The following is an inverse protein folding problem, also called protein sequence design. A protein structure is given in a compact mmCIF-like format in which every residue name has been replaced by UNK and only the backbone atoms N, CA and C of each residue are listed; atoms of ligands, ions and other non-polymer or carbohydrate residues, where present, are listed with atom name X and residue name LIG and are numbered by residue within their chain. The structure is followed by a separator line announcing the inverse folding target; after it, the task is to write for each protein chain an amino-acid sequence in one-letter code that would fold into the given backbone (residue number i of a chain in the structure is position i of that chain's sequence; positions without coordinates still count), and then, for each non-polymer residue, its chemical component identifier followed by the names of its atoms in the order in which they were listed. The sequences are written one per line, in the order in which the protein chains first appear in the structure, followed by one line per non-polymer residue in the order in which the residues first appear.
data_IF_373957541026
#
_entry.id   IF_373957541026
#
_cell.length_a   1.000
_cell.length_b   1.000
_cell.length_c   1.000
_cell.angle_alpha   90.00
_cell.angle_beta   90.00
_cell.angle_gamma   90.00
#
_symmetry.space_group_name_H-M   'P 1'
#
loop_
_entity.id
_entity.type
_entity.pdbx_description
1 polymer ?
#
# COMPACT_ATOMS: atom_id res chain seq x y z
N UNK A 1 43.01 -23.37 -3.99
CA UNK A 1 41.82 -23.48 -5.04
C UNK A 1 40.66 -22.99 -4.55
N UNK A 2 40.23 -21.75 -5.36
CA UNK A 2 38.68 -21.06 -5.39
C UNK A 2 37.67 -22.32 -5.76
N UNK A 3 36.26 -21.37 -5.19
CA UNK A 3 35.24 -21.95 -6.21
C UNK A 3 34.71 -23.07 -5.02
N UNK A 4 33.37 -22.13 -4.51
CA UNK A 4 32.58 -21.95 -5.17
C UNK A 4 31.33 -20.71 -4.64
N UNK A 5 31.06 -19.44 -4.65
CA UNK A 5 30.06 -18.78 -4.34
C UNK A 5 28.62 -19.51 -4.58
N UNK A 6 27.80 -20.20 -4.16
CA UNK A 6 26.31 -20.10 -4.87
C UNK A 6 25.33 -19.66 -4.45
N UNK A 7 25.23 -18.08 -5.30
CA UNK A 7 24.62 -16.89 -4.69
C UNK A 7 22.94 -17.43 -5.24
N UNK A 8 22.75 -17.91 -4.08
CA UNK A 8 21.28 -18.21 -4.03
C UNK A 8 20.80 -16.93 -4.20
N UNK A 9 20.08 -16.40 -5.20
CA UNK A 9 19.25 -15.60 -5.17
C UNK A 9 17.82 -15.38 -4.75
N UNK A 10 17.81 -15.54 -3.55
CA UNK A 10 16.26 -15.83 -2.71
C UNK A 10 15.16 -14.66 -2.53
N UNK A 11 14.87 -14.68 -3.99
CA UNK A 11 13.46 -14.01 -4.15
C UNK A 11 12.98 -14.56 -3.09
N UNK A 12 12.28 -13.56 -1.89
CA UNK A 12 11.36 -14.03 -0.92
C UNK A 12 10.30 -14.40 -1.45
N UNK A 13 10.12 -15.67 -0.73
CA UNK A 13 8.65 -16.52 -0.69
C UNK A 13 7.47 -15.55 -1.10
N UNK A 14 6.81 -15.00 -1.87
CA UNK A 14 5.31 -14.23 -1.51
C UNK A 14 4.96 -14.64 -0.33
N UNK A 15 4.64 -15.50 0.31
CA UNK A 15 3.77 -16.01 1.46
C UNK A 15 4.83 -16.10 2.51
N UNK A 16 6.28 -15.15 2.16
CA UNK A 16 7.10 -14.94 3.24
C UNK A 16 6.92 -13.29 4.17
N UNK A 17 6.22 -12.30 2.47
CA UNK A 17 5.92 -11.22 2.91
C UNK A 17 5.27 -10.19 3.71
N UNK A 18 3.78 -11.31 3.36
CA UNK A 18 2.86 -11.03 4.17
C UNK A 18 2.47 -11.06 5.72
N UNK A 19 3.11 -11.58 6.14
CA UNK A 19 3.30 -12.19 7.63
C UNK A 19 4.50 -11.21 8.40
N UNK A 20 5.41 -10.39 7.73
CA UNK A 20 6.63 -9.70 8.19
C UNK A 20 5.52 -8.40 8.74
N UNK A 21 6.14 -8.04 10.62
CA UNK A 21 5.23 -7.10 11.00
C UNK A 21 5.97 -5.69 9.55
N UNK A 22 5.00 -4.41 10.15
CA UNK A 22 4.61 -3.23 9.12
C UNK A 22 6.27 -2.79 8.96
N UNK A 23 7.07 -2.63 10.23
CA UNK A 23 8.02 -2.01 10.90
C UNK A 23 9.22 -2.88 9.94
N UNK A 24 9.58 -4.13 10.13
CA UNK A 24 10.34 -5.08 9.42
C UNK A 24 10.14 -5.01 8.11
N UNK A 25 9.22 -5.01 7.62
CA UNK A 25 8.94 -4.55 5.55
C UNK A 25 9.29 -3.47 5.43
N UNK A 26 9.43 -2.49 6.04
CA UNK A 26 9.73 -0.86 5.99
C UNK A 26 11.45 -0.87 6.11
N UNK A 27 11.65 -1.58 7.10
CA UNK A 27 13.37 -1.92 7.18
C UNK A 27 13.83 -2.61 5.71
N UNK A 28 13.44 -3.49 5.34
CA UNK A 28 13.45 -4.39 4.16
C UNK A 28 13.46 -3.05 2.67
N UNK A 29 12.51 -2.99 2.48
CA UNK A 29 12.68 -1.93 1.57
C UNK A 29 13.46 -0.65 1.57
N UNK A 30 13.57 0.17 2.75
CA UNK A 30 14.78 1.03 3.15
C UNK A 30 16.16 0.27 3.20
N UNK A 31 16.56 -0.84 3.51
CA UNK A 31 17.57 -1.28 3.06
C UNK A 31 17.82 -1.97 1.55
N UNK A 32 16.78 -1.78 0.08
CA UNK A 32 16.85 -2.59 -0.72
C UNK A 32 16.62 -4.07 -0.68
N UNK A 33 16.81 -4.66 0.18
CA UNK A 33 16.51 -6.07 0.47
C UNK A 33 15.05 -6.46 -1.08
N UNK A 34 14.14 -6.14 -0.39
CA UNK A 34 12.90 -6.39 -1.36
C UNK A 34 12.81 -4.61 -1.74
N UNK A 35 11.80 -4.51 -2.97
CA UNK A 35 11.25 -3.43 -3.35
C UNK A 35 10.06 -3.14 -3.14
N UNK A 36 9.16 -1.43 -2.93
CA UNK A 36 8.20 -1.52 -2.98
C UNK A 36 7.47 -2.04 -4.02
N UNK A 37 7.38 -2.15 -4.89
CA UNK A 37 6.75 -2.50 -6.22
C UNK A 37 6.69 -4.49 -6.20
N UNK A 38 7.73 -5.13 -5.78
CA UNK A 38 7.77 -6.48 -5.51
C UNK A 38 6.30 -6.70 -4.52
N UNK A 39 6.78 -5.89 -3.27
CA UNK A 39 5.67 -6.00 -2.14
C UNK A 39 4.03 -5.88 -2.36
N UNK A 40 4.01 -4.71 -2.80
CA UNK A 40 2.87 -4.28 -4.04
C UNK A 40 2.09 -5.20 -4.94
N UNK A 41 2.69 -6.20 -5.55
CA UNK A 41 2.67 -7.13 -6.56
C UNK A 41 2.17 -8.59 -5.98
N UNK A 42 2.88 -8.45 -4.85
CA UNK A 42 2.76 -9.60 -4.28
C UNK A 42 1.44 -9.86 -3.03
N UNK A 43 1.10 -8.51 -2.63
CA UNK A 43 -0.15 -8.51 -1.64
C UNK A 43 -1.05 -8.46 -2.63
N UNK A 44 -1.22 -7.60 -4.39
CA UNK A 44 -2.48 -7.78 -5.21
C UNK A 44 -2.64 -9.42 -5.66
N UNK A 45 -1.61 -10.15 -5.80
CA UNK A 45 -1.68 -11.93 -6.26
C UNK A 45 -2.26 -12.34 -4.98
N UNK A 46 -2.16 -12.38 -4.04
CA UNK A 46 -2.69 -12.62 -2.34
C UNK A 46 -4.31 -11.94 -2.44
N UNK A 47 -4.70 -10.95 -2.41
CA UNK A 47 -6.10 -10.09 -2.64
C UNK A 47 -6.67 -11.46 -3.96
N UNK A 48 -6.08 -11.53 -4.89
CA UNK A 48 -6.69 -11.99 -6.26
C UNK A 48 -7.01 -13.73 -5.70
N UNK A 49 -6.08 -14.12 -5.47
CA UNK A 49 -6.59 -15.30 -4.48
C UNK A 49 -7.10 -15.70 -3.74
N UNK A 50 -7.32 -14.88 -2.79
CA UNK A 50 -8.15 -14.95 -1.25
C UNK A 50 -9.58 -13.83 -1.20
N UNK A 51 -9.29 -12.76 -1.91
CA UNK A 51 -10.68 -12.08 -1.50
C UNK A 51 -12.31 -12.10 -1.90
N UNK A 52 -11.75 -13.37 -3.37
CA UNK A 52 -13.63 -14.23 -3.70
C UNK A 52 -13.96 -14.48 -2.64
N UNK A 53 -13.40 -15.67 -1.46
CA UNK A 53 -14.11 -16.01 -0.45
C UNK A 53 -14.01 -15.52 0.76
N UNK A 54 -13.18 -14.36 1.03
CA UNK A 54 -12.89 -13.50 2.30
C UNK A 54 -13.79 -12.25 2.51
N UNK A 55 -14.03 -11.50 1.15
CA UNK A 55 -14.55 -9.98 1.23
C UNK A 55 -14.26 -9.13 1.54
N UNK A 56 -13.14 -9.01 1.93
CA UNK A 56 -12.53 -8.00 2.61
C UNK A 56 -12.49 -6.56 2.24
N UNK A 57 -11.99 -6.78 0.83
CA UNK A 57 -12.01 -5.24 -0.09
C UNK A 57 -13.61 -4.86 -0.61
N UNK A 58 -13.94 -3.95 0.15
CA UNK A 58 -14.81 -3.29 -1.02
C UNK A 58 -14.34 -2.63 -2.40
N UNK A 59 -13.22 -2.21 -2.50
CA UNK A 59 -12.59 -1.88 -3.93
C UNK A 59 -11.28 -1.56 -3.39
N UNK A 60 -10.25 -1.98 -4.55
CA UNK A 60 -9.03 -2.46 -4.72
C UNK A 60 -8.11 -1.51 -5.49
N UNK A 61 -7.64 -0.64 -4.98
CA UNK A 61 -6.55 0.37 -6.36
C UNK A 61 -5.84 0.14 -6.71
N UNK A 62 -5.64 -1.00 -7.57
CA UNK A 62 -4.41 -1.93 -8.10
C UNK A 62 -3.74 -1.00 -8.97
N UNK A 63 -3.61 -0.21 -10.00
CA UNK A 63 -2.98 0.45 -10.92
C UNK A 63 -2.13 1.78 -9.61
N UNK A 64 -2.67 1.92 -9.40
CA UNK A 64 -2.38 3.66 -8.46
C UNK A 64 -1.66 3.11 -7.13
N UNK A 65 -1.61 2.04 -6.63
CA UNK A 65 -0.84 0.74 -5.73
C UNK A 65 0.15 1.08 -6.60
N UNK A 66 0.41 0.14 -7.58
CA UNK A 66 2.01 -0.06 -8.18
C UNK A 66 2.56 1.43 -8.80
N UNK A 67 1.30 2.55 -9.15
CA UNK A 67 2.28 3.42 -9.44
C UNK A 67 3.12 4.13 -8.67
N UNK A 68 1.95 4.11 -6.68
CA UNK A 68 2.62 5.11 -5.98
C UNK A 68 4.14 4.02 -5.31
N UNK A 69 4.03 2.45 -5.81
CA UNK A 69 5.05 1.56 -4.96
C UNK A 69 6.43 1.65 -5.94
N UNK A 70 6.00 2.24 -6.98
CA UNK A 70 7.50 2.77 -8.30
C UNK A 70 7.92 3.97 -7.76
N UNK A 71 7.11 4.83 -7.72
CA UNK A 71 7.11 6.38 -7.04
C UNK A 71 8.59 6.35 -5.97
N UNK A 72 7.84 5.18 -4.80
CA UNK A 72 8.77 5.13 -3.67
C UNK A 72 10.04 4.85 -3.68
N UNK A 73 10.14 3.37 -4.83
CA UNK A 73 11.34 3.28 -4.98
C UNK A 73 12.40 4.17 -5.96
N UNK A 74 11.78 4.64 -7.05
CA UNK A 74 12.58 6.03 -7.39
C UNK A 74 12.78 6.92 -6.20
N UNK A 75 11.74 7.41 -5.63
CA UNK A 75 12.69 8.39 -4.47
C UNK A 75 13.52 7.66 -3.56
N UNK A 76 13.49 6.52 -3.27
CA UNK A 76 14.47 5.78 -2.15
C UNK A 76 15.89 5.88 -3.23
N UNK A 77 15.96 5.22 -4.52
CA UNK A 77 17.00 5.18 -5.50
C UNK A 77 17.34 6.97 -4.90
N UNK A 78 16.74 8.10 -5.13
CA UNK A 78 17.50 9.05 -5.10
C UNK A 78 17.97 9.65 -3.59
N UNK A 79 17.87 8.29 -2.32
CA UNK A 79 17.99 9.10 -0.89
C UNK A 79 17.15 9.69 -0.59
N UNK A 80 15.43 9.79 -1.02
CA UNK A 80 14.35 10.35 -0.10
C UNK A 80 14.04 9.56 0.52
N UNK A 81 13.79 9.17 1.63
CA UNK A 81 12.89 8.45 2.64
C UNK A 81 11.98 9.04 3.90
N UNK A 82 10.43 8.82 3.00
CA UNK A 82 9.12 9.53 3.71
C UNK A 82 9.02 9.35 5.05
N UNK A 83 10.25 8.02 5.18
CA UNK A 83 9.29 7.69 6.80
C UNK A 83 9.24 6.32 6.74
N UNK A 84 8.60 5.67 8.22
CA UNK A 84 7.87 4.29 8.31
C UNK A 84 7.47 3.60 7.68
N UNK A 85 5.99 4.47 6.78
CA UNK A 85 5.69 3.76 5.41
C UNK A 85 6.10 3.97 4.19
N UNK A 86 7.23 4.39 3.94
CA UNK A 86 7.55 4.50 2.94
C UNK A 86 7.65 3.21 1.66
N UNK A 87 6.55 3.40 0.93
CA UNK A 87 6.86 1.72 -0.12
C UNK A 87 5.97 1.05 0.69
N UNK A 88 5.84 1.03 1.76
CA UNK A 88 4.59 0.03 2.00
C UNK A 88 3.29 -0.15 1.98
N UNK A 89 2.51 -1.25 1.43
CA UNK A 89 1.27 -1.33 1.02
C UNK A 89 0.14 -1.23 2.22
N UNK A 90 -0.52 -0.53 1.66
CA UNK A 90 -1.32 -0.98 3.57
C UNK A 90 -2.76 -0.57 2.85
N UNK A 91 -3.77 -1.33 3.41
CA UNK A 91 -5.41 -1.01 3.10
C UNK A 91 -6.14 -0.30 4.21
N UNK A 92 -6.73 0.49 3.51
CA UNK A 92 -7.76 1.20 4.46
C UNK A 92 -9.36 0.95 4.42
N UNK A 93 -9.75 1.74 5.65
CA UNK A 93 -11.36 1.10 5.87
C UNK A 93 -11.78 2.38 5.14
N UNK A 94 -13.34 1.88 4.50
CA UNK A 94 -13.80 2.73 3.84
C UNK A 94 -14.67 3.46 4.30
N UNK A 95 -14.53 3.42 5.38
CA UNK A 95 -15.48 4.25 6.13
C UNK A 95 -14.21 6.39 6.34
N UNK A 96 -12.74 5.71 6.14
CA UNK A 96 -12.28 6.90 5.90
C UNK A 96 -12.19 7.48 4.76
N UNK A 97 -11.70 8.28 4.22
CA UNK A 97 -11.90 9.26 3.31
C UNK A 97 -10.30 9.14 2.39
N UNK A 98 -10.63 8.31 1.21
CA UNK A 98 -9.38 8.25 0.58
C UNK A 98 -9.80 9.10 -0.76
N UNK A 99 -8.28 9.97 -1.45
CA UNK A 99 -8.63 10.24 -2.73
C UNK A 99 -8.83 9.84 -3.49
N UNK A 100 -9.64 9.45 -4.59
CA UNK A 100 -9.78 8.83 -5.72
C UNK A 100 -10.11 7.30 -5.69
N UNK A 101 -10.34 6.96 -4.59
CA UNK A 101 -11.78 6.21 -4.18
C UNK A 101 -13.26 6.39 -4.40
N UNK A 102 -13.81 4.97 -4.94
CA UNK A 102 -14.90 5.22 -4.78
C UNK A 102 -15.62 4.80 -3.39
N UNK A 103 -16.72 5.52 -3.10
CA UNK A 103 -17.39 5.45 -1.41
C UNK A 103 -18.74 4.60 -1.99
N UNK A 104 -18.40 3.70 -0.83
CA UNK A 104 -19.97 2.78 -0.93
C UNK A 104 -20.73 3.70 0.34
N UNK A 105 -20.29 4.38 1.15
CA UNK A 105 -21.67 5.36 1.80
C UNK A 105 -21.38 6.78 1.60
N UNK A 106 -21.11 7.30 0.24
CA UNK A 106 -21.60 8.55 -0.12
C UNK A 106 -22.75 8.81 0.21
N UNK A 107 -23.78 10.08 0.52
CA UNK A 107 -24.86 10.77 0.41
C UNK A 107 -25.11 10.98 -0.87
N UNK A 108 -25.70 10.62 -1.86
CA UNK A 108 -26.39 10.73 -2.98
C UNK A 108 -26.03 12.45 -3.51
N UNK A 109 -26.16 12.91 -3.29
CA UNK A 109 -25.73 14.37 -2.84
C UNK A 109 -24.27 14.81 -3.58
N UNK A 110 -23.34 13.67 -3.11
CA UNK A 110 -21.82 13.98 -3.41
C UNK A 110 -21.48 13.34 -5.03
N UNK A 111 -22.73 12.27 -5.50
CA UNK A 111 -22.73 11.38 -6.72
C UNK A 111 -22.53 12.23 -7.71
N UNK A 112 -23.77 13.33 -7.62
CA UNK A 112 -24.50 13.77 -8.75
C UNK A 112 -24.20 15.02 -9.18
N UNK A 113 -22.55 15.85 -8.02
CA UNK A 113 -22.75 17.58 -8.14
C UNK A 113 -21.35 17.88 -8.20
N UNK A 114 -20.41 16.94 -9.30
CA UNK A 114 -18.99 17.10 -9.78
C UNK A 114 -18.83 18.17 -9.03
N UNK A 115 -18.86 17.91 -7.70
CA UNK A 115 -17.75 19.14 -6.72
C UNK A 115 -17.11 18.17 -5.77
N UNK A 116 -16.20 18.22 -6.30
CA UNK A 116 -14.78 17.57 -5.40
C UNK A 116 -14.99 18.70 -3.79
N UNK A 117 -15.21 18.08 -2.66
CA UNK A 117 -15.53 18.23 -1.60
C UNK A 117 -14.11 19.01 -0.80
N UNK A 118 -13.86 19.91 -0.61
CA UNK A 118 -12.47 20.61 -0.13
C UNK A 118 -12.61 20.08 1.26
N UNK A 119 -10.96 20.65 1.70
CA UNK A 119 -10.84 20.29 3.01
C UNK A 119 -11.69 20.43 4.43
N UNK A 120 -12.80 22.20 3.85
CA UNK A 120 -12.79 22.87 5.10
C UNK A 120 -14.08 21.99 5.22
N UNK A 121 -15.01 21.05 4.66
CA UNK A 121 -15.94 20.37 5.55
C UNK A 121 -15.99 19.49 6.67
N UNK A 122 -14.36 19.69 7.03
CA UNK A 122 -14.31 18.74 7.59
C UNK A 122 -14.26 18.78 9.79
N UNK A 123 -15.09 20.17 10.23
CA UNK A 123 -15.58 20.67 11.64
C UNK A 123 -16.28 19.21 12.14
N UNK A 124 -16.28 17.99 11.87
CA UNK A 124 -16.68 17.10 12.68
C UNK A 124 -16.18 15.55 13.17
N UNK A 125 -15.08 15.51 12.43
CA UNK A 125 -14.30 14.19 12.77
C UNK A 125 -13.13 14.33 13.38
N UNK A 126 -12.90 15.54 13.44
CA UNK A 126 -11.37 15.58 14.41
C UNK A 126 -12.32 15.08 15.89
N UNK A 127 -11.92 14.11 16.52
CA UNK A 127 -11.86 13.17 17.87
C UNK A 127 -10.78 14.00 18.02
N UNK A 128 -10.93 14.71 19.88
CA UNK A 128 -9.43 14.89 20.18
C UNK A 128 -8.81 13.39 20.02
N UNK A 129 -7.65 13.10 19.98
CA UNK A 129 -6.93 12.04 20.85
C UNK A 129 -6.33 12.73 21.93
N UNK A 130 -6.37 12.06 23.04
CA UNK A 130 -5.86 12.36 24.01
C UNK A 130 -4.31 12.63 23.99
#
# INVERSE_FOLDING_TARGET
MTARRSEVSAQPDDDALWRLELTELAALIRTRQVSSAEVTDATLRRIEKLDAGLKSHAFVMADSAVQAARTADAELARGLWRGALHGVPIGVKDLCYTADAPRAQAPSSVASSGRRMTPRSWRGCALPVP
#
